data_IF_327603903225
#
_entry.id   IF_327603903225
#
_cell.length_a   1.000
_cell.length_b   1.000
_cell.length_c   1.000
_cell.angle_alpha   90.00
_cell.angle_beta   90.00
_cell.angle_gamma   90.00
#
_symmetry.space_group_name_H-M   'P 1'
#
loop_
_entity.id
_entity.type
_entity.pdbx_description
1 polymer ?
#
# COMPACT_ATOMS: atom_id res chain seq x y z
N UNK A 1 -10.46 -13.65 -11.10
CA UNK A 1 -10.15 -13.44 -10.58
C UNK A 1 -10.07 -13.96 -8.97
N UNK A 2 -8.49 -14.24 -8.38
CA UNK A 2 -8.55 -15.36 -7.09
C UNK A 2 -7.87 -14.13 -5.74
N UNK A 3 -8.25 -14.73 -4.56
CA UNK A 3 -8.27 -14.36 -3.46
C UNK A 3 -6.55 -14.63 -3.25
N UNK A 4 -5.82 -13.47 -2.53
CA UNK A 4 -4.35 -13.85 -2.62
C UNK A 4 -3.95 -13.68 -1.13
N UNK A 5 -2.81 -14.78 -0.19
CA UNK A 5 -3.13 -14.39 1.17
C UNK A 5 -1.62 -12.99 1.43
N UNK A 6 -2.65 -12.34 2.27
CA UNK A 6 -1.81 -11.62 2.78
C UNK A 6 -0.92 -11.52 3.71
N UNK A 7 0.63 -11.58 3.05
CA UNK A 7 1.47 -11.88 4.03
C UNK A 7 1.64 -10.45 5.63
N UNK A 8 1.62 -11.53 6.06
CA UNK A 8 2.14 -10.72 7.80
C UNK A 8 3.20 -10.26 8.08
N UNK A 9 3.82 -9.37 9.18
CA UNK A 9 4.99 -8.71 10.16
C UNK A 9 4.75 -10.12 10.66
N UNK A 10 5.96 -10.91 11.27
CA UNK A 10 7.19 -10.24 10.94
C UNK A 10 8.10 -11.10 9.71
N UNK A 11 7.23 -11.47 8.56
CA UNK A 11 7.75 -12.14 7.01
C UNK A 11 8.60 -11.31 6.57
N UNK A 12 9.87 -11.63 6.10
CA UNK A 12 10.95 -10.58 5.87
C UNK A 12 10.72 -10.56 4.31
N UNK A 13 10.01 -10.95 3.43
CA UNK A 13 9.85 -10.39 2.26
C UNK A 13 8.92 -8.93 1.96
N UNK A 14 8.15 -8.76 3.48
CA UNK A 14 8.09 -7.29 3.53
C UNK A 14 8.77 -6.03 3.85
N UNK A 15 10.21 -6.72 3.69
CA UNK A 15 11.32 -5.76 3.57
C UNK A 15 11.95 -6.07 2.37
N UNK A 16 11.64 -6.58 1.38
CA UNK A 16 12.55 -6.76 0.07
C UNK A 16 12.05 -5.48 -0.75
N UNK A 17 12.63 -4.95 -1.52
CA UNK A 17 12.49 -3.90 -2.56
C UNK A 17 12.31 -4.76 -3.90
N UNK A 18 10.73 -4.21 -4.25
CA UNK A 18 10.39 -4.81 -5.33
C UNK A 18 10.89 -4.39 -6.83
N UNK A 19 10.69 -5.00 -7.84
CA UNK A 19 11.87 -5.35 -9.12
C UNK A 19 10.67 -4.88 -10.16
N UNK A 20 11.31 -3.83 -11.19
CA UNK A 20 10.48 -2.97 -11.97
C UNK A 20 9.73 -4.41 -12.89
N UNK A 21 8.79 -3.80 -13.35
CA UNK A 21 8.16 -4.26 -15.02
C UNK A 21 8.10 -4.22 -15.96
N UNK A 22 8.93 -4.53 -16.79
CA UNK A 22 9.58 -4.50 -18.20
C UNK A 22 8.33 -3.89 -19.60
N UNK A 23 7.62 -5.03 -19.49
CA UNK A 23 6.51 -5.09 -19.80
C UNK A 23 5.10 -6.05 -19.47
N UNK A 24 4.00 -5.92 -19.88
CA UNK A 24 2.72 -5.74 -19.35
C UNK A 24 2.50 -7.40 -20.14
N UNK A 25 2.40 -8.33 -19.70
CA UNK A 25 1.36 -9.26 -20.24
C UNK A 25 0.38 -9.77 -19.56
N UNK A 26 -0.57 -10.54 -19.66
CA UNK A 26 -2.12 -11.54 -19.49
C UNK A 26 -1.80 -11.76 -17.54
N UNK A 27 -0.35 -12.28 -17.36
CA UNK A 27 -0.11 -12.52 -16.26
C UNK A 27 0.08 -11.29 -15.10
N UNK A 28 0.61 -10.29 -15.70
CA UNK A 28 0.49 -8.64 -14.78
C UNK A 28 -0.88 -8.01 -14.65
N UNK A 29 -2.01 -8.20 -15.87
CA UNK A 29 -3.03 -7.62 -15.44
C UNK A 29 -4.17 -8.49 -14.49
N UNK A 30 -3.81 -10.06 -14.53
CA UNK A 30 -4.69 -10.60 -13.41
C UNK A 30 -3.87 -10.37 -12.49
N UNK A 31 -2.35 -10.40 -11.83
CA UNK A 31 -2.22 -10.06 -10.80
C UNK A 31 -2.81 -8.77 -10.47
N UNK A 32 -2.59 -8.03 -10.94
CA UNK A 32 -3.40 -6.56 -10.33
C UNK A 32 -5.03 -6.64 -10.27
N UNK A 33 -5.91 -7.75 -11.05
CA UNK A 33 -7.29 -7.89 -10.56
C UNK A 33 -7.31 -8.50 -9.28
N UNK A 34 -6.58 -9.37 -9.00
CA UNK A 34 -6.35 -10.47 -7.88
C UNK A 34 -5.94 -9.44 -6.69
N UNK A 35 -4.98 -8.64 -6.88
CA UNK A 35 -4.40 -7.42 -5.95
C UNK A 35 -5.87 -6.79 -5.85
N UNK A 36 -6.43 -6.24 -6.48
CA UNK A 36 -8.06 -5.46 -6.00
C UNK A 36 -9.05 -6.07 -5.41
N UNK A 37 -9.48 -7.86 -5.70
CA UNK A 37 -10.28 -8.26 -5.28
C UNK A 37 -9.73 -8.61 -3.70
N UNK A 38 -8.56 -9.09 -3.75
CA UNK A 38 -7.46 -8.79 -2.12
C UNK A 38 -7.93 -8.13 -1.29
N UNK A 39 -7.70 -6.57 -1.84
CA UNK A 39 -7.47 -5.68 -1.19
C UNK A 39 -9.12 -4.98 -0.57
N UNK A 40 -10.02 -5.57 -1.37
CA UNK A 40 -11.44 -4.93 -0.88
C UNK A 40 -12.21 -6.56 -0.32
N UNK A 41 -11.67 -7.56 -0.59
CA UNK A 41 -11.61 -8.91 0.45
C UNK A 41 -11.52 -8.45 2.21
N UNK A 42 -10.47 -7.35 2.18
CA UNK A 42 -9.81 -7.45 3.25
C UNK A 42 -10.02 -5.94 4.35
N UNK A 43 -11.19 -4.52 3.33
CA UNK A 43 -11.55 -3.80 3.71
C UNK A 43 -10.59 -3.02 3.81
N UNK A 44 -9.54 -3.36 2.13
CA UNK A 44 -7.87 -2.12 2.15
C UNK A 44 -9.17 -1.35 1.27
N UNK A 45 -7.76 0.03 1.36
CA UNK A 45 -7.87 1.08 0.44
C UNK A 45 -6.50 0.95 -0.68
N UNK A 46 -5.64 0.45 0.03
CA UNK A 46 -4.80 0.34 -1.00
C UNK A 46 -3.77 -1.21 -0.83
N UNK A 47 -3.45 -1.87 -1.69
CA UNK A 47 -2.72 -3.05 -1.56
C UNK A 47 -1.36 -2.70 -2.44
N UNK A 48 -0.16 -3.16 -2.30
CA UNK A 48 1.09 -3.64 -2.80
C UNK A 48 1.46 -5.11 -2.94
N UNK A 49 2.06 -5.43 -4.12
CA UNK A 49 2.30 -6.78 -4.34
C UNK A 49 3.31 -7.70 -3.76
N UNK A 50 4.52 -6.57 -3.06
CA UNK A 50 5.13 -7.66 -1.96
C UNK A 50 3.87 -7.90 -0.58
N UNK A 51 3.19 -7.04 -0.18
CA UNK A 51 2.27 -7.72 0.67
C UNK A 51 1.65 -9.10 0.22
N UNK A 52 1.48 -9.83 -1.04
CA UNK A 52 0.95 -10.56 -1.56
C UNK A 52 1.95 -11.88 -2.47
N UNK A 53 3.43 -11.62 -1.60
CA UNK A 53 4.54 -12.08 -1.96
C UNK A 53 5.39 -12.44 -3.27
N UNK A 54 4.57 -11.32 -3.94
CA UNK A 54 4.98 -10.89 -5.22
C UNK A 54 6.09 -9.62 -5.65
N UNK A 55 7.51 -10.29 -6.31
CA UNK A 55 8.40 -9.59 -6.44
C UNK A 55 8.47 -8.38 -7.72
N UNK A 56 7.34 -7.58 -8.04
CA UNK A 56 7.32 -6.59 -8.58
C UNK A 56 6.71 -5.16 -8.20
N UNK A 57 7.24 -4.42 -8.84
CA UNK A 57 6.18 -3.11 -8.79
C UNK A 57 5.12 -2.73 -8.84
N UNK A 58 4.19 -3.36 -8.12
CA UNK A 58 2.37 -2.95 -8.97
C UNK A 58 1.99 -3.04 -7.70
N UNK A 59 0.78 -1.54 -7.31
CA UNK A 59 0.04 -1.18 -6.50
C UNK A 59 -1.17 -1.47 -6.87
N UNK A 60 -2.62 -1.19 -5.81
CA UNK A 60 -3.78 -1.00 -6.53
C UNK A 60 -4.24 0.19 -5.37
N UNK A 61 -5.25 0.93 -5.52
CA UNK A 61 -5.45 1.54 -4.59
C UNK A 61 -7.14 2.01 -5.10
N UNK A 62 -8.17 2.55 -3.71
CA UNK A 62 -8.94 3.18 -3.99
C UNK A 62 -9.24 3.59 -3.01
N UNK A 63 -9.52 5.00 -3.10
CA UNK A 63 -9.57 5.68 -2.00
C UNK A 63 -11.40 6.55 -2.24
N UNK A 64 -12.06 6.06 -3.39
CA UNK A 64 -13.94 6.64 -3.44
C UNK A 64 -13.42 7.80 -4.44
N UNK A 65 -14.37 8.36 -5.09
CA UNK A 65 -14.61 9.36 -5.53
C UNK A 65 -15.68 10.17 -4.91
N UNK A 66 -15.50 11.52 -4.33
CA UNK A 66 -17.05 12.25 -4.09
C UNK A 66 -18.02 12.21 -4.74
N UNK A 67 -19.14 12.03 -4.95
CA UNK A 67 -20.39 11.83 -5.85
C UNK A 67 -20.98 12.92 -5.25
N UNK A 68 -22.19 13.51 -6.33
CA UNK A 68 -22.51 14.84 -5.76
C UNK A 68 -23.53 14.52 -4.83
N UNK A 69 -24.01 13.57 -4.06
CA UNK A 69 -24.89 13.27 -2.79
C UNK A 69 -23.76 13.22 -1.53
N UNK A 70 -22.98 12.90 -1.25
CA UNK A 70 -21.26 12.84 -0.64
C UNK A 70 -21.20 11.10 -0.30
N UNK A 71 -21.66 10.10 -1.17
CA UNK A 71 -21.58 8.80 -1.20
C UNK A 71 -20.08 9.19 -2.11
N UNK A 72 -19.25 7.80 -1.68
CA UNK A 72 -17.86 7.83 -2.35
C UNK A 72 -18.24 6.27 -3.36
N UNK A 73 -17.77 6.55 -4.42
CA UNK A 73 -18.17 5.67 -5.36
C UNK A 73 -16.70 5.17 -5.81
N UNK A 74 -16.81 4.07 -5.83
CA UNK A 74 -15.26 3.24 -6.04
C UNK A 74 -14.72 3.74 -7.40
N UNK A 75 -13.14 4.21 -6.83
CA UNK A 75 -12.59 4.86 -8.50
C UNK A 75 -10.91 4.10 -8.25
N UNK A 76 -11.08 2.83 -8.57
CA UNK A 76 -9.74 2.29 -8.59
C UNK A 76 -9.03 2.34 -9.30
N UNK A 77 -7.57 3.00 -8.95
CA UNK A 77 -6.50 3.08 -9.54
C UNK A 77 -5.07 2.12 -9.54
N UNK A 78 -4.80 1.30 -10.67
CA UNK A 78 -3.94 0.76 -11.25
C UNK A 78 -2.80 0.98 -11.44
N UNK A 79 -1.48 0.56 -10.61
CA UNK A 79 -0.11 1.55 -11.08
C UNK A 79 0.97 0.47 -11.09
N UNK A 80 1.69 0.83 -12.44
CA UNK A 80 2.47 -0.30 -12.71
C UNK A 80 3.82 0.52 -12.33
N UNK A 81 5.19 0.12 -11.63
CA UNK A 81 6.32 0.81 -11.71
C UNK A 81 5.88 2.64 -11.26
N UNK A 82 5.06 2.68 -10.18
CA UNK A 82 4.80 4.06 -9.72
C UNK A 82 6.25 4.64 -9.18
N UNK A 83 6.23 5.79 -9.30
CA UNK A 83 6.98 6.96 -8.80
C UNK A 83 6.83 8.33 -8.67
N UNK A 84 7.24 8.63 -7.19
CA UNK A 84 7.06 9.80 -6.62
C UNK A 84 7.85 10.48 -7.34
N UNK A 85 7.55 11.64 -8.12
CA UNK A 85 8.23 12.55 -8.98
C UNK A 85 8.50 13.67 -8.04
N UNK A 86 7.41 14.23 -7.48
CA UNK A 86 7.38 15.13 -6.34
C UNK A 86 6.57 15.07 -5.08
N UNK A 87 7.35 16.09 -4.39
CA UNK A 87 6.77 15.69 -3.04
C UNK A 87 6.19 17.55 -2.22
N UNK A 88 5.71 17.65 -1.62
CA UNK A 88 4.76 19.20 -1.25
C UNK A 88 5.81 19.48 0.14
N UNK A 89 5.82 20.56 0.57
CA UNK A 89 6.88 20.84 1.72
C UNK A 89 6.26 20.80 2.96
N UNK A 90 4.81 21.00 2.23
CA UNK A 90 3.43 20.77 3.86
C UNK A 90 3.38 19.47 3.80
N UNK A 91 2.94 19.07 5.22
CA UNK A 91 3.05 17.61 5.69
C UNK A 91 1.05 17.31 6.71
N UNK A 92 0.45 16.40 6.48
CA UNK A 92 -0.28 16.13 7.19
C UNK A 92 -0.08 14.70 7.67
N UNK A 93 -0.73 15.05 9.27
CA UNK A 93 -0.61 13.95 9.78
C UNK A 93 -1.81 13.35 10.12
N UNK A 94 -2.07 11.93 9.76
CA UNK A 94 -3.17 10.73 9.52
C UNK A 94 -2.49 9.65 10.18
N UNK A 95 -3.98 8.73 10.60
CA UNK A 95 -3.79 7.83 11.49
C UNK A 95 -3.49 7.00 10.11
N UNK A 96 -2.32 6.13 9.71
CA UNK A 96 -2.24 4.81 9.40
C UNK A 96 -2.31 3.33 10.07
N UNK A 97 -3.23 2.34 9.22
CA UNK A 97 -2.88 1.05 9.33
C UNK A 97 -2.33 0.59 7.96
N UNK A 98 -1.93 -0.88 8.31
CA UNK A 98 -1.34 -1.86 7.27
C UNK A 98 -2.39 -3.45 7.06
N UNK A 99 -2.66 -3.70 6.27
CA UNK A 99 -3.22 -4.90 6.00
C UNK A 99 -2.00 -6.64 6.49
N UNK A 100 -0.79 -5.91 6.47
CA UNK A 100 0.45 -6.79 7.08
C UNK A 100 0.80 -6.74 8.12
N UNK A 101 0.29 -5.19 8.79
CA UNK A 101 0.21 -5.25 10.60
C UNK A 101 -0.86 -4.93 10.60
N UNK A 102 -1.75 -6.25 11.13
CA UNK A 102 -3.54 -5.64 11.47
C UNK A 102 -3.62 -5.74 12.72
N UNK A 103 -4.65 -5.04 13.15
CA UNK A 103 -4.55 -4.55 14.27
C UNK A 103 -4.22 -3.13 15.07
N UNK A 104 -2.95 -2.43 14.67
CA UNK A 104 -2.54 -1.71 14.83
C UNK A 104 -2.14 -0.36 13.70
N UNK A 105 -2.25 0.83 14.46
CA UNK A 105 -2.40 1.66 14.16
C UNK A 105 -1.26 3.00 14.54
N UNK A 106 -1.09 3.76 14.04
CA UNK A 106 -0.23 4.74 14.35
C UNK A 106 -0.42 6.68 13.35
N UNK A 107 -0.53 7.37 13.89
CA UNK A 107 -0.17 9.04 13.48
C UNK A 107 1.42 9.18 12.57
N UNK A 108 1.10 9.01 11.37
CA UNK A 108 2.40 9.31 10.60
C UNK A 108 2.41 10.62 9.77
N UNK A 109 3.24 11.15 9.79
CA UNK A 109 3.53 12.52 9.48
C UNK A 109 4.33 12.29 7.59
N UNK A 110 3.06 12.81 6.88
CA UNK A 110 3.35 12.55 5.65
C UNK A 110 3.32 14.09 4.62
N UNK A 111 4.06 13.94 3.63
CA UNK A 111 4.16 15.17 2.21
C UNK A 111 2.15 15.60 2.46
N UNK A 112 1.53 16.61 2.08
CA UNK A 112 0.32 16.62 1.74
C UNK A 112 -0.29 16.38 0.72
N UNK A 113 0.74 17.14 -0.35
CA UNK A 113 0.69 16.62 -1.80
C UNK A 113 1.71 15.70 -2.59
N UNK A 114 1.62 15.07 -3.63
CA UNK A 114 2.40 13.86 -4.02
C UNK A 114 2.25 14.39 -5.63
N UNK A 115 3.27 13.97 -6.69
CA UNK A 115 2.80 13.59 -7.83
C UNK A 115 3.69 12.41 -8.19
N UNK A 116 2.93 11.69 -8.70
CA UNK A 116 3.23 10.46 -9.46
C UNK A 116 3.67 10.34 -10.32
N UNK A 117 4.49 9.30 -11.08
CA UNK A 117 4.38 8.83 -12.48
C UNK A 117 4.31 7.80 -12.36
N UNK A 118 3.43 6.98 -13.02
CA UNK A 118 3.14 5.24 -13.40
C UNK A 118 2.74 4.89 -14.58
N UNK A 119 2.88 3.36 -14.95
CA UNK A 119 1.86 2.70 -16.22
C UNK A 119 0.76 2.30 -15.73
N UNK A 120 -0.10 2.32 -17.17
CA UNK A 120 -1.50 2.29 -16.47
C UNK A 120 -1.62 0.42 -16.84
N UNK A 121 -2.83 -0.31 -16.74
CA UNK A 121 -3.00 -1.37 -17.23
C UNK A 121 -2.64 -2.15 -18.54
N UNK A 122 -2.90 -0.81 -19.74
CA UNK A 122 -2.26 -1.02 -21.25
C UNK A 122 -0.52 -0.84 -21.24
N UNK A 123 -0.01 -0.41 -19.88
CA UNK A 123 0.87 -0.31 -19.96
C UNK A 123 1.23 1.39 -20.57
N UNK A 124 0.74 2.23 -20.73
CA UNK A 124 0.48 4.06 -20.98
C UNK A 124 0.90 4.58 -19.79
N UNK A 125 2.23 5.82 -20.47
CA UNK A 125 2.75 5.93 -19.22
C UNK A 125 1.50 6.92 -18.27
N UNK A 126 1.07 7.81 -17.26
CA UNK A 126 0.23 8.53 -16.51
C UNK A 126 0.85 8.97 -15.55
N UNK A 127 0.49 10.46 -15.34
CA UNK A 127 0.88 10.92 -14.31
C UNK A 127 -0.04 11.69 -13.42
N UNK A 128 -0.19 11.16 -12.18
CA UNK A 128 -1.26 12.04 -11.04
C UNK A 128 -0.57 12.92 -9.90
N UNK A 129 -1.75 13.75 -9.70
CA UNK A 129 -1.39 14.50 -8.49
C UNK A 129 -2.13 14.24 -7.62
N UNK A 130 -2.01 13.50 -6.63
CA UNK A 130 -2.63 13.13 -4.97
C UNK A 130 -2.79 14.46 -4.19
N UNK A 131 -3.50 14.29 -3.59
CA UNK A 131 -3.49 15.21 -2.11
C UNK A 131 -4.65 14.04 -0.99
N UNK A 132 -4.43 14.85 0.02
CA UNK A 132 -5.48 14.01 1.25
C UNK A 132 -5.39 12.33 1.01
N UNK A 133 -6.58 11.61 1.71
CA UNK A 133 -6.13 10.48 1.68
C UNK A 133 -5.94 9.71 0.50
N UNK A 134 -5.60 10.02 -0.34
CA UNK A 134 -5.44 9.11 -2.15
C UNK A 134 -3.55 9.19 -2.04
N UNK A 135 -3.31 10.97 -1.72
CA UNK A 135 -1.93 10.70 -1.38
C UNK A 135 -1.24 10.37 -0.14
N UNK A 136 -1.52 9.94 0.53
CA UNK A 136 -1.36 9.09 1.90
C UNK A 136 -1.05 7.72 1.53
N UNK A 137 -2.32 7.48 1.63
CA UNK A 137 -2.47 5.45 0.64
C UNK A 137 -1.36 5.30 -0.33
N UNK A 138 -1.18 6.26 -1.68
CA UNK A 138 -0.33 6.22 -2.71
C UNK A 138 1.37 6.03 -2.00
N UNK A 139 1.51 6.87 -0.84
CA UNK A 139 2.86 7.05 -0.28
C UNK A 139 3.25 5.73 0.29
N UNK A 140 2.10 5.46 0.75
CA UNK A 140 2.08 3.94 1.70
C UNK A 140 2.25 2.75 0.89
N UNK A 141 1.83 3.16 -0.03
CA UNK A 141 2.04 1.63 -1.06
C UNK A 141 3.24 1.39 -1.69
N UNK A 142 3.47 2.82 -2.09
CA UNK A 142 4.88 3.11 -2.70
C UNK A 142 5.85 2.52 -1.58
N UNK A 143 6.35 2.72 -0.16
CA UNK A 143 6.98 2.41 0.83
C UNK A 143 6.90 0.93 0.56
N UNK A 144 5.96 0.19 0.96
CA UNK A 144 5.87 -1.45 0.28
C UNK A 144 6.80 -1.81 -0.54
N UNK A 145 6.54 -1.07 -1.79
CA UNK A 145 7.77 -1.58 -2.43
C UNK A 145 9.23 -1.47 -2.67
N UNK A 146 9.38 -0.62 -1.65
CA UNK A 146 10.67 0.04 -1.33
C UNK A 146 11.06 -0.71 -0.16
N UNK A 147 10.15 -1.78 0.25
CA UNK A 147 10.53 -2.33 1.85
C UNK A 147 10.65 -1.63 2.93
N UNK A 148 9.85 -0.44 3.46
CA UNK A 148 9.10 0.46 4.36
C UNK A 148 8.24 0.17 4.93
N UNK A 149 7.76 0.05 5.87
CA UNK A 149 6.75 -0.24 6.40
C UNK A 149 6.32 1.39 7.31
N UNK A 150 4.94 1.87 7.43
CA UNK A 150 4.08 2.66 8.15
C UNK A 150 5.21 2.89 9.21
N UNK A 151 5.05 1.49 10.26
CA UNK A 151 6.02 1.52 11.58
C UNK A 151 7.49 2.59 11.31
N UNK A 152 7.93 2.50 10.01
CA UNK A 152 9.49 3.09 10.09
C UNK A 152 9.29 4.43 10.02
N UNK A 153 8.24 5.25 9.74
CA UNK A 153 8.31 6.81 9.95
C UNK A 153 8.05 7.46 11.37
N UNK A 154 7.76 6.39 12.68
CA UNK A 154 7.51 6.13 14.15
C UNK A 154 8.41 6.72 14.58
N UNK A 155 8.64 7.08 15.84
CA UNK A 155 10.05 7.80 16.44
C UNK A 155 9.84 6.03 17.27
N UNK A 156 11.47 5.24 17.52
CA UNK A 156 12.09 4.25 17.90
C UNK A 156 11.16 4.00 19.30
N UNK A 157 10.62 4.75 19.74
CA UNK A 157 9.78 4.20 20.82
C UNK A 157 8.53 3.82 20.68
N UNK A 158 7.64 4.15 20.04
CA UNK A 158 6.41 3.81 19.61
C UNK A 158 6.90 2.84 18.66
N UNK A 159 8.06 2.87 17.39
CA UNK A 159 7.93 1.62 17.13
C UNK A 159 8.60 0.21 17.58
N UNK A 160 9.15 0.56 18.62
CA UNK A 160 9.16 -0.84 19.36
C UNK A 160 8.54 -1.59 20.33
N UNK A 161 7.16 -0.57 20.59
CA UNK A 161 6.11 -0.78 21.37
C UNK A 161 5.10 -1.78 20.35
N UNK A 162 5.04 -1.13 19.09
CA UNK A 162 4.34 -2.36 18.31
C UNK A 162 5.17 -3.27 17.88
N UNK A 163 6.01 -3.68 17.84
CA UNK A 163 6.97 -4.55 17.13
C UNK A 163 7.14 -5.65 18.61
N UNK A 164 7.02 -5.56 19.60
CA UNK A 164 6.80 -5.92 20.69
C UNK A 164 5.32 -6.54 21.02
N UNK A 165 4.55 -6.00 20.36
CA UNK A 165 3.11 -6.58 20.67
C UNK A 165 2.79 -7.65 19.90
N UNK A 166 3.32 -7.24 18.46
CA UNK A 166 3.26 -8.18 17.07
C UNK A 166 4.02 -9.77 17.71
N UNK A 167 5.33 -9.23 18.32
CA UNK A 167 5.91 -10.53 18.72
C UNK A 167 5.68 -11.45 19.75
N UNK A 168 4.73 -10.74 20.38
CA UNK A 168 4.05 -11.50 21.54
C UNK A 168 2.49 -12.23 21.08
N UNK A 169 1.82 -11.28 20.46
CA UNK A 169 0.21 -11.89 19.31
C UNK A 169 0.68 -13.47 18.44
N UNK A 170 2.04 -12.74 17.24
CA UNK A 170 2.43 -14.23 16.52
C UNK A 170 2.74 -15.40 17.70
N UNK A 171 3.06 -15.12 18.91
CA UNK A 171 3.38 -16.24 19.71
C UNK A 171 2.03 -16.92 20.30
N UNK A 172 1.40 -16.15 20.70
CA UNK A 172 0.11 -16.74 21.27
C UNK A 172 -0.32 -17.88 20.11
N UNK A 173 -0.46 -17.02 18.94
CA UNK A 173 -1.21 -17.65 17.27
C UNK A 173 -0.56 -19.14 17.49
N UNK A 174 0.79 -19.00 17.90
CA UNK A 174 1.34 -20.47 17.26
C UNK A 174 1.51 -21.66 18.58
N UNK A 175 0.62 -21.30 19.62
CA UNK A 175 0.41 -22.33 20.94
C UNK A 175 -1.58 -22.59 20.82
N UNK A 176 -1.91 -22.36 20.15
CA UNK A 176 -3.45 -22.69 19.67
C UNK A 176 -3.70 -23.27 19.01
#
# INVERSE_FOLDING_TARGET
>A
MALRKIIKMPNSFLRKKASAVDSIDNNIKHILDDMLETMYNANGIGLAATQIGIDKRLIVVDCGLKADDDHLEPNPIKMINPEITFLSKNFNEREEGCLSIPGHHAIVKRPDKVIVNYRDENFKQKKLEADDLLGVCIQHEIDHLNGILFIDHLSRIKKEMILKKIKKENLNENRS
#
